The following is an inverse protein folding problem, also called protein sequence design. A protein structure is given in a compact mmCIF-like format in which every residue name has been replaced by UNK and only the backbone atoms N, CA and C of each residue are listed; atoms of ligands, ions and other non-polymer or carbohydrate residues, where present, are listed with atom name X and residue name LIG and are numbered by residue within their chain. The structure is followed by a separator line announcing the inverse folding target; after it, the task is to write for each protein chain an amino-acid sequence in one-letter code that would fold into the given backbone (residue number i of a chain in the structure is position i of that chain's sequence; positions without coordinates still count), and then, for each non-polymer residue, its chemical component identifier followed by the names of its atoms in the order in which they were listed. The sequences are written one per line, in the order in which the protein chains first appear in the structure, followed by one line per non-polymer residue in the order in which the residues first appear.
data_IF_100072361406
#
_entry.id   IF_100072361406
#
_cell.length_a   1.000
_cell.length_b   1.000
_cell.length_c   1.000
_cell.angle_alpha   90.00
_cell.angle_beta   90.00
_cell.angle_gamma   90.00
#
_symmetry.space_group_name_H-M   'P 1'
#
loop_
_entity.id
_entity.type
_entity.pdbx_description
1 polymer ?
#
# COMPACT_ATOMS: atom_id res chain seq x y z
N UNK A 1 5.30 20.69 -2.01
CA UNK A 1 5.58 21.17 -0.92
C UNK A 1 5.63 20.36 -0.24
N UNK A 2 5.94 19.71 1.17
CA UNK A 2 5.66 19.02 1.95
C UNK A 2 4.16 18.78 2.11
N UNK A 3 3.85 20.01 2.31
CA UNK A 3 2.06 19.80 2.76
C UNK A 3 1.08 19.16 1.40
N UNK A 4 1.54 19.41 0.27
CA UNK A 4 0.67 18.94 -1.01
C UNK A 4 1.31 17.37 -1.23
N UNK A 5 1.96 16.88 -0.54
CA UNK A 5 2.20 15.18 -0.57
C UNK A 5 1.58 14.19 0.31
N UNK A 6 1.34 15.24 1.67
CA UNK A 6 0.58 14.62 2.65
C UNK A 6 -0.70 14.21 2.37
N UNK A 7 -1.18 15.87 1.50
CA UNK A 7 -2.50 15.96 1.07
C UNK A 7 -2.90 14.83 0.01
N UNK A 8 -1.94 14.80 -0.69
CA UNK A 8 -2.35 13.17 -2.11
C UNK A 8 -2.07 12.15 -1.43
N UNK A 9 -1.70 11.91 -0.46
CA UNK A 9 -1.32 10.63 0.30
C UNK A 9 -2.35 10.29 0.51
N UNK A 10 -3.27 11.70 1.68
CA UNK A 10 -3.98 11.16 2.25
C UNK A 10 -4.93 10.44 1.60
N UNK A 11 -5.70 11.43 0.40
CA UNK A 11 -6.97 11.43 -0.19
C UNK A 11 -6.42 10.45 -1.51
N UNK A 12 -5.24 9.59 -1.49
CA UNK A 12 -5.40 8.34 -2.27
C UNK A 12 -5.61 7.24 -1.34
N UNK A 13 -5.35 7.43 0.15
CA UNK A 13 -6.01 6.19 0.92
C UNK A 13 -7.13 6.63 1.53
N UNK A 14 -7.84 7.32 1.44
CA UNK A 14 -9.46 8.09 1.56
C UNK A 14 -9.75 7.34 0.50
N UNK A 15 -9.43 7.37 -1.37
CA UNK A 15 -9.89 6.94 -2.27
C UNK A 15 -10.18 5.26 -2.19
N UNK A 16 -8.65 5.06 -1.56
CA UNK A 16 -8.46 2.98 -1.23
C UNK A 16 -9.32 2.47 -0.54
N UNK A 17 -9.94 2.98 0.48
CA UNK A 17 -10.70 2.37 1.44
C UNK A 17 -12.25 3.15 0.57
N UNK A 18 -12.69 4.14 0.18
CA UNK A 18 -13.85 3.49 -0.47
C UNK A 18 -13.71 2.90 -1.68
N UNK A 19 -13.07 2.31 -2.18
CA UNK A 19 -12.85 1.40 -3.35
C UNK A 19 -12.99 0.16 -2.67
N UNK A 20 -12.20 -0.27 -1.61
CA UNK A 20 -12.18 -1.49 -1.06
C UNK A 20 -13.56 -2.03 -0.05
N UNK A 21 -14.55 -0.43 0.14
CA UNK A 21 -15.54 -0.83 1.30
C UNK A 21 -16.83 -1.65 0.67
N UNK A 22 -17.66 -2.74 1.58
CA UNK A 22 -18.09 -3.29 1.12
C UNK A 22 -17.91 -4.36 0.51
N UNK A 23 -16.37 -4.79 0.08
CA UNK A 23 -15.94 -5.46 -0.95
C UNK A 23 -15.58 -7.00 0.04
N UNK A 24 -16.29 -8.54 -0.07
CA UNK A 24 -15.87 -8.98 0.56
C UNK A 24 -14.09 -9.43 0.42
N UNK A 25 -13.34 -9.87 1.91
CA UNK A 25 -11.99 -10.39 1.81
C UNK A 25 -11.75 -11.36 0.87
N UNK A 26 -12.53 -11.97 0.51
CA UNK A 26 -12.37 -13.45 -0.40
C UNK A 26 -12.39 -13.33 -1.74
N UNK A 27 -13.05 -12.02 -2.06
CA UNK A 27 -13.42 -11.62 -3.82
C UNK A 27 -11.97 -11.64 -4.10
N UNK A 28 -11.98 -12.37 -5.21
CA UNK A 28 -10.56 -12.73 -6.53
C UNK A 28 -10.63 -11.50 -7.42
N UNK A 29 -9.40 -10.88 -7.67
CA UNK A 29 -8.95 -9.99 -8.54
C UNK A 29 -9.46 -10.49 -9.94
N UNK A 30 -10.15 -9.73 -10.95
CA UNK A 30 -10.02 -10.15 -12.35
C UNK A 30 -9.15 -10.69 -13.30
N UNK A 31 -9.27 -11.74 -13.69
CA UNK A 31 -8.46 -12.51 -14.77
C UNK A 31 -7.52 -11.54 -15.57
N UNK A 32 -6.69 -11.61 -16.31
CA UNK A 32 -5.77 -10.61 -17.35
C UNK A 32 -4.57 -10.05 -16.55
N UNK A 33 -3.77 -9.44 -17.45
CA UNK A 33 -2.22 -9.30 -17.59
C UNK A 33 -1.66 -10.16 -16.36
N UNK A 34 -1.00 -9.81 -15.50
CA UNK A 34 0.09 -10.98 -14.26
C UNK A 34 -0.84 -12.02 -14.12
N UNK A 35 -2.22 -12.57 -13.82
CA UNK A 35 -3.03 -13.34 -13.39
C UNK A 35 -3.35 -13.77 -14.50
N UNK A 36 -3.16 -14.86 -15.10
CA UNK A 36 -3.96 -15.31 -16.35
C UNK A 36 -5.33 -15.75 -15.97
N UNK A 37 -4.83 -16.96 -14.98
CA UNK A 37 -6.20 -17.71 -14.08
C UNK A 37 -6.53 -16.97 -12.93
N UNK A 38 -8.09 -17.44 -12.95
CA UNK A 38 -8.79 -17.40 -12.13
C UNK A 38 -8.54 -18.00 -10.43
N UNK A 39 -7.95 -19.23 -10.75
CA UNK A 39 -7.11 -19.62 -9.34
C UNK A 39 -5.76 -19.19 -8.74
N UNK A 40 -4.96 -18.27 -9.28
CA UNK A 40 -3.92 -17.73 -9.00
C UNK A 40 -4.44 -16.35 -8.79
N UNK A 41 -5.38 -15.63 -9.63
CA UNK A 41 -5.71 -14.47 -9.21
C UNK A 41 -5.65 -13.92 -7.69
N UNK A 42 -5.47 -12.90 -7.12
CA UNK A 42 -5.08 -12.58 -5.53
C UNK A 42 -6.73 -12.45 -5.20
N UNK A 43 -7.11 -12.77 -3.89
CA UNK A 43 -8.00 -12.11 -2.64
C UNK A 43 -7.86 -10.54 -2.96
N UNK A 44 -8.66 -10.14 -2.14
CA UNK A 44 -8.98 -8.57 -1.91
C UNK A 44 -7.87 -8.66 -0.50
N UNK A 45 -8.04 -9.91 0.24
CA UNK A 45 -7.22 -9.80 1.30
C UNK A 45 -5.40 -9.61 1.32
N UNK A 46 -5.07 -10.73 0.50
CA UNK A 46 -3.82 -10.81 0.07
C UNK A 46 -3.31 -9.60 -0.57
N UNK A 47 -4.13 -8.88 -1.58
CA UNK A 47 -3.48 -7.49 -1.94
C UNK A 47 -3.36 -6.47 -0.94
N UNK A 48 -4.39 -6.15 0.07
CA UNK A 48 -3.95 -5.32 1.49
C UNK A 48 -2.95 -5.73 1.93
N UNK A 49 -2.96 -7.01 2.57
CA UNK A 49 -1.85 -7.28 3.04
C UNK A 49 -0.48 -6.95 2.15
N UNK A 50 -0.30 -7.65 1.02
CA UNK A 50 1.19 -7.01 0.04
C UNK A 50 1.04 -5.65 0.21
N UNK A 51 0.30 -4.78 0.10
CA UNK A 51 0.09 -3.34 0.33
C UNK A 51 0.18 -2.46 1.53
N UNK A 52 0.66 -3.67 2.62
CA UNK A 52 1.01 -3.01 4.01
C UNK A 52 2.33 -3.64 4.22
N UNK A 53 2.85 -4.78 3.38
CA UNK A 53 4.03 -5.24 3.60
C UNK A 53 5.10 -4.11 2.88
N UNK A 54 4.64 -3.74 1.28
CA UNK A 54 5.55 -2.62 0.92
C UNK A 54 5.24 -1.64 1.22
N UNK A 55 4.40 -1.14 2.33
CA UNK A 55 4.40 -0.12 2.84
C UNK A 55 5.97 0.08 4.35
N UNK A 56 5.81 -1.10 5.03
CA UNK A 56 6.71 -1.66 6.21
C UNK A 56 8.11 -1.42 5.17
N UNK A 57 8.16 -1.99 4.20
CA UNK A 57 9.64 -1.88 3.40
C UNK A 57 9.98 -0.39 2.94
N UNK A 58 8.91 0.34 2.31
CA UNK A 58 9.55 1.84 2.26
C UNK A 58 9.64 2.79 3.00
N UNK A 59 8.84 2.90 4.55
CA UNK A 59 9.14 3.18 5.97
C UNK A 59 10.44 2.32 6.49
N UNK A 60 10.78 1.44 5.98
CA UNK A 60 12.19 1.22 6.40
C UNK A 60 13.43 1.87 5.79
N UNK A 61 13.20 1.78 4.36
CA UNK A 61 14.18 3.22 3.30
C UNK A 61 14.08 4.38 4.23
N UNK A 62 12.98 4.83 4.59
CA UNK A 62 12.95 6.62 4.58
C UNK A 62 13.10 6.80 6.26
N UNK A 63 13.11 5.50 6.84
CA UNK A 63 14.29 5.82 8.23
C UNK A 63 15.71 6.21 7.84
N UNK A 64 15.74 4.83 7.34
CA UNK A 64 17.49 5.11 6.94
C UNK A 64 17.73 6.63 6.36
N UNK A 65 16.94 7.32 6.04
CA UNK A 65 17.18 8.25 5.15
C UNK A 65 17.45 9.39 5.51
N UNK A 66 16.21 9.55 6.64
CA UNK A 66 16.32 9.99 7.47
C UNK A 66 17.30 10.68 8.81
N UNK A 67 17.90 9.27 9.09
CA UNK A 67 18.67 9.19 9.89
C UNK A 67 20.23 9.82 9.58
N UNK A 68 20.65 9.26 7.75
CA UNK A 68 21.65 9.82 7.40
C UNK A 68 21.57 11.67 7.09
N UNK A 69 19.93 12.01 7.09
CA UNK A 69 20.20 13.17 6.91
C UNK A 69 20.27 13.89 8.22
N UNK A 70 19.34 14.02 9.08
CA UNK A 70 19.88 14.73 10.25
C UNK A 70 20.47 14.25 11.68
N UNK A 71 20.87 12.80 11.50
CA UNK A 71 21.50 12.15 12.52
C UNK A 71 20.84 11.70 13.58
N UNK A 72 19.46 11.81 13.68
CA UNK A 72 18.66 11.10 15.07
C UNK A 72 18.29 9.87 14.31
N UNK A 73 18.30 9.08 15.44
CA UNK A 73 17.90 7.55 15.05
C UNK A 73 16.31 7.74 15.00
N UNK A 74 15.28 6.42 14.49
CA UNK A 74 14.18 6.58 15.23
C UNK A 74 13.89 6.31 16.55
N UNK A 75 12.42 5.69 16.92
CA UNK A 75 12.64 5.02 18.29
C UNK A 75 13.64 4.01 18.11
#
# INVERSE_FOLDING_TARGET
TTEEVFTAFHEQCARSRNVVAGVPLGTRARTGGRFPDGERAPSLAWILFHLLQEYGRHLGHLDVARELADGSTGE
#
